data_IF_327479755500
#
_entry.id   IF_327479755500
#
_cell.length_a   1.000
_cell.length_b   1.000
_cell.length_c   1.000
_cell.angle_alpha   90.00
_cell.angle_beta   90.00
_cell.angle_gamma   90.00
#
_symmetry.space_group_name_H-M   'P 1'
#
loop_
_entity.id
_entity.type
_entity.pdbx_description
1 polymer ?
#
# COMPACT_ATOMS: atom_id res chain seq x y z
N UNK A 1 -3.81 25.39 -3.09
CA UNK A 1 -3.71 24.13 -2.18
C UNK A 1 -4.72 22.73 -2.57
N UNK A 2 -3.83 22.03 -2.93
CA UNK A 2 -4.72 20.82 -3.70
C UNK A 2 -4.84 19.57 -3.10
N UNK A 3 -6.91 19.38 -3.31
CA UNK A 3 -7.38 18.64 -2.16
C UNK A 3 -8.09 17.75 -3.17
N UNK A 4 -7.77 16.47 -3.23
CA UNK A 4 -8.76 15.56 -4.00
C UNK A 4 -8.27 13.94 -3.90
N UNK A 5 -9.45 13.22 -3.46
CA UNK A 5 -9.45 11.72 -3.85
C UNK A 5 -9.07 10.93 -4.78
N UNK A 6 -8.62 11.21 -5.68
CA UNK A 6 -7.32 10.90 -6.27
C UNK A 6 -6.32 10.51 -6.37
N UNK A 7 -5.43 9.75 -6.44
CA UNK A 7 -4.38 9.75 -6.02
C UNK A 7 -3.48 9.69 -7.27
N UNK A 8 -3.78 9.12 -8.39
CA UNK A 8 -3.08 9.79 -9.60
C UNK A 8 -2.82 11.04 -9.93
N UNK A 9 -3.71 11.29 -9.53
CA UNK A 9 -4.13 13.18 -9.40
C UNK A 9 -3.13 13.68 -8.65
N UNK A 10 -2.54 13.14 -7.46
CA UNK A 10 -1.78 13.89 -6.59
C UNK A 10 -0.50 13.41 -6.41
N UNK A 11 -0.26 12.34 -7.77
CA UNK A 11 1.16 11.88 -8.22
C UNK A 11 1.55 12.84 -9.25
N UNK A 12 0.94 13.11 -10.21
CA UNK A 12 0.98 13.97 -10.90
C UNK A 12 1.14 15.00 -10.49
N UNK A 13 0.83 15.65 -9.53
CA UNK A 13 0.89 17.17 -9.47
C UNK A 13 2.55 17.00 -8.28
N UNK A 14 2.97 16.08 -7.45
CA UNK A 14 3.88 15.96 -6.87
C UNK A 14 5.00 15.64 -7.78
N UNK A 15 5.22 14.86 -9.24
CA UNK A 15 6.05 15.03 -10.40
C UNK A 15 6.22 16.42 -10.71
N UNK A 16 5.08 17.33 -11.02
CA UNK A 16 5.13 18.22 -11.20
C UNK A 16 5.57 19.62 -10.58
N UNK A 17 6.12 19.50 -9.21
CA UNK A 17 6.87 20.16 -8.01
C UNK A 17 5.66 21.00 -7.40
N UNK A 18 4.35 20.17 -7.54
CA UNK A 18 3.33 21.50 -6.80
C UNK A 18 3.20 21.34 -5.20
N UNK A 19 4.83 20.97 -4.82
CA UNK A 19 5.02 21.14 -2.75
C UNK A 19 5.13 19.90 -2.51
N UNK A 20 4.78 19.53 -0.91
CA UNK A 20 5.13 18.26 -0.57
C UNK A 20 3.87 17.79 -0.23
N UNK A 21 3.57 16.25 -0.44
CA UNK A 21 2.69 15.47 -0.67
C UNK A 21 3.09 14.17 0.65
N UNK A 22 1.63 14.08 1.47
CA UNK A 22 1.95 12.53 2.11
C UNK A 22 0.95 11.67 0.84
N UNK A 23 1.91 10.61 0.28
CA UNK A 23 1.35 9.79 -0.67
C UNK A 23 1.94 8.56 -0.70
N UNK A 24 1.38 7.50 -1.38
CA UNK A 24 1.49 6.14 -0.87
C UNK A 24 0.79 5.24 -2.33
N UNK A 25 1.19 3.67 -2.68
CA UNK A 25 0.85 3.06 -3.97
C UNK A 25 1.28 3.80 -4.97
N UNK A 26 2.81 3.90 -5.25
CA UNK A 26 3.21 4.22 -6.48
C UNK A 26 4.43 3.44 -6.75
N UNK A 27 4.79 3.55 -8.07
CA UNK A 27 6.61 2.91 -7.63
C UNK A 27 7.34 3.32 -7.38
N UNK A 28 8.06 2.36 -6.34
CA UNK A 28 9.28 2.71 -5.59
C UNK A 28 10.82 3.32 -6.34
N UNK A 29 10.20 3.09 -7.98
CA UNK A 29 11.15 3.68 -8.25
C UNK A 29 11.55 4.95 -8.66
N UNK A 30 10.26 5.60 -8.73
CA UNK A 30 10.04 7.00 -8.46
C UNK A 30 10.98 8.00 -7.51
N UNK A 31 11.24 6.85 -6.56
CA UNK A 31 12.29 7.36 -5.54
C UNK A 31 13.53 6.81 -5.70
N UNK A 32 14.15 5.75 -6.22
CA UNK A 32 15.19 5.25 -6.47
C UNK A 32 15.22 5.88 -7.72
N UNK A 33 15.36 6.87 -8.57
CA UNK A 33 15.71 7.50 -9.98
C UNK A 33 15.74 9.07 -8.91
N UNK A 34 15.18 9.32 -7.90
CA UNK A 34 15.38 10.58 -7.52
C UNK A 34 13.70 11.69 -8.13
N UNK A 35 13.15 11.25 -8.96
CA UNK A 35 11.85 12.04 -9.09
C UNK A 35 11.11 12.64 -7.76
N UNK A 36 11.08 11.74 -7.21
CA UNK A 36 10.53 11.91 -6.09
C UNK A 36 11.54 11.75 -4.71
N UNK A 37 11.33 12.59 -3.79
CA UNK A 37 12.38 12.56 -2.47
C UNK A 37 11.67 12.06 -1.31
N UNK A 38 11.52 10.87 -0.53
CA UNK A 38 11.18 11.11 0.83
C UNK A 38 11.79 12.02 1.81
N UNK A 39 10.78 12.79 2.41
CA UNK A 39 11.43 14.11 3.63
C UNK A 39 10.57 12.97 4.72
N UNK A 40 11.13 13.36 5.94
CA UNK A 40 10.87 13.58 7.05
C UNK A 40 11.07 11.61 7.33
N UNK A 41 12.35 11.22 7.36
CA UNK A 41 12.60 9.81 7.38
C UNK A 41 12.34 9.05 8.89
N UNK A 42 12.40 9.63 9.77
CA UNK A 42 11.72 9.82 11.33
C UNK A 42 10.53 9.79 11.66
N UNK A 43 9.70 10.52 10.72
CA UNK A 43 8.13 10.60 10.37
C UNK A 43 7.43 9.42 10.01
N UNK A 44 6.22 8.37 10.67
CA UNK A 44 5.45 7.36 10.41
C UNK A 44 4.09 8.06 9.84
N UNK A 45 3.59 7.33 8.83
CA UNK A 45 2.14 7.67 8.44
C UNK A 45 1.59 6.41 9.59
N UNK A 46 0.65 6.68 10.52
CA UNK A 46 0.16 5.72 11.11
C UNK A 46 -1.05 5.16 10.53
N UNK A 47 -1.01 4.33 9.96
CA UNK A 47 -2.44 3.68 9.03
C UNK A 47 -2.17 4.09 7.87
N UNK A 48 -0.76 4.41 7.32
CA UNK A 48 -0.56 4.41 6.07
C UNK A 48 -1.31 3.74 4.76
N UNK A 49 -1.00 3.50 3.38
CA UNK A 49 -1.98 3.14 2.62
C UNK A 49 -1.61 1.68 2.50
N UNK A 50 -2.37 0.74 3.08
CA UNK A 50 -2.48 -0.99 3.63
C UNK A 50 -3.36 -1.54 2.03
N UNK A 51 -2.32 -2.74 1.32
CA UNK A 51 -2.49 -3.38 0.45
C UNK A 51 -3.85 -4.77 0.92
N UNK A 52 -4.57 -4.77 1.67
CA UNK A 52 -5.45 -6.53 1.30
C UNK A 52 -5.93 -6.70 0.27
N UNK A 53 -5.76 -8.64 0.30
CA UNK A 53 -6.02 -9.13 -0.46
C UNK A 53 -7.56 -9.89 -0.10
N UNK A 54 -8.58 -9.71 -0.13
CA UNK A 54 -9.99 -10.51 0.00
C UNK A 54 -10.22 -11.19 -0.23
N UNK A 55 -10.70 -12.35 -0.39
CA UNK A 55 -11.20 -13.47 -0.63
C UNK A 55 -11.55 -14.29 0.10
N UNK A 56 -13.32 -15.32 -0.35
CA UNK A 56 -13.81 -16.21 -0.14
C UNK A 56 -12.93 -17.27 1.31
N UNK A 57 -12.71 -17.44 2.43
CA UNK A 57 -12.16 -18.90 3.12
C UNK A 57 -13.49 -20.11 2.79
N UNK A 58 -13.11 -20.98 2.02
CA UNK A 58 -13.86 -22.01 2.01
C UNK A 58 -13.26 -23.17 2.25
N UNK A 59 -13.94 -24.47 3.05
CA UNK A 59 -13.68 -25.59 3.80
C UNK A 59 -12.43 -26.17 2.87
N UNK A 60 -12.65 -26.46 1.20
CA UNK A 60 -11.60 -26.77 0.33
C UNK A 60 -11.86 -25.66 -0.75
N UNK A 61 -10.17 -25.06 -0.73
CA UNK A 61 -9.90 -23.58 -1.57
C UNK A 61 -9.61 -24.17 -3.00
N UNK A 62 -10.33 -23.67 -3.86
CA UNK A 62 -10.02 -24.37 -5.74
C UNK A 62 -8.40 -24.08 -5.43
N UNK A 63 -7.91 -24.66 -6.05
CA UNK A 63 -6.33 -24.59 -6.36
C UNK A 63 -5.72 -23.49 -7.00
N UNK A 64 -5.96 -22.97 -8.11
CA UNK A 64 -6.44 -21.75 -8.88
C UNK A 64 -6.32 -20.60 -7.97
N UNK A 65 -7.34 -20.29 -7.15
CA UNK A 65 -7.39 -19.65 -5.92
C UNK A 65 -6.15 -19.02 -5.29
N UNK A 66 -5.88 -20.60 -4.59
CA UNK A 66 -4.48 -20.69 -3.61
C UNK A 66 -3.41 -20.18 -4.39
N UNK A 67 -2.98 -20.58 -5.79
CA UNK A 67 -1.71 -20.22 -6.80
C UNK A 67 -1.98 -18.91 -6.79
N UNK A 68 -3.21 -18.13 -7.16
CA UNK A 68 -3.44 -16.96 -7.29
C UNK A 68 -2.92 -16.08 -6.19
N UNK A 69 -3.81 -16.14 -4.95
CA UNK A 69 -3.12 -15.53 -3.80
C UNK A 69 -2.05 -15.78 -3.32
N UNK A 70 -0.79 -16.92 -3.52
CA UNK A 70 0.67 -17.17 -3.53
C UNK A 70 0.98 -15.71 -4.42
N UNK A 71 0.62 -15.99 -5.43
CA UNK A 71 0.96 -15.14 -6.91
C UNK A 71 1.06 -13.80 -6.92
N UNK A 72 -0.16 -13.38 -5.92
CA UNK A 72 -0.47 -11.81 -5.93
C UNK A 72 0.15 -11.10 -4.73
N UNK A 73 0.82 -12.20 -3.54
CA UNK A 73 1.59 -12.13 -2.72
C UNK A 73 3.07 -11.63 -3.01
N UNK A 74 3.37 -12.38 -3.59
CA UNK A 74 5.02 -12.73 -4.37
C UNK A 74 4.70 -11.14 -5.25
N UNK A 75 4.20 -10.93 -5.88
CA UNK A 75 4.12 -9.72 -6.79
C UNK A 75 4.18 -8.60 -6.13
N UNK A 76 3.46 -8.57 -5.32
CA UNK A 76 3.48 -7.40 -4.17
C UNK A 76 5.08 -7.42 -3.61
N UNK A 77 5.52 -8.23 -2.68
CA UNK A 77 6.35 -8.33 -2.47
C UNK A 77 7.70 -8.10 -3.05
N UNK A 78 7.44 -7.73 -4.41
CA UNK A 78 9.09 -8.03 -5.64
C UNK A 78 8.53 -6.79 -6.27
N UNK A 79 7.55 -6.02 -5.99
CA UNK A 79 7.10 -4.88 -6.48
C UNK A 79 7.42 -3.73 -5.81
N UNK A 80 7.49 -3.74 -4.66
CA UNK A 80 8.01 -3.26 -3.44
C UNK A 80 8.50 -3.78 -2.18
N UNK A 81 10.23 -4.33 -2.40
CA UNK A 81 10.41 -5.18 -1.62
C UNK A 81 11.11 -4.46 -0.07
N UNK A 82 11.28 -3.27 -0.55
CA UNK A 82 11.40 -2.45 0.82
C UNK A 82 10.41 -1.65 1.88
N UNK A 83 9.44 -1.64 1.18
CA UNK A 83 8.11 -1.43 1.70
C UNK A 83 7.91 0.20 2.07
N UNK A 84 9.07 0.85 0.80
CA UNK A 84 8.95 2.42 0.74
C UNK A 84 7.46 2.82 0.13
N UNK A 85 6.45 2.26 -0.50
CA UNK A 85 5.57 3.00 -0.76
C UNK A 85 3.70 2.22 -0.53
N UNK A 86 3.97 1.11 -0.31
CA UNK A 86 3.27 -0.02 0.02
C UNK A 86 3.38 -0.64 1.34
N UNK A 87 2.42 -0.33 2.51
CA UNK A 87 2.56 -1.16 3.84
C UNK A 87 2.23 -3.10 3.85
N UNK A 88 2.88 -3.55 3.80
CA UNK A 88 2.73 -5.16 3.54
C UNK A 88 2.09 -5.71 4.62
N UNK A 89 0.84 -5.85 5.09
CA UNK A 89 0.44 -6.15 6.63
C UNK A 89 -0.31 -7.26 6.21
N UNK A 90 0.43 -8.63 6.76
CA UNK A 90 0.75 -9.81 6.87
C UNK A 90 -0.62 -10.63 7.79
N UNK A 91 -0.94 -9.71 8.85
CA UNK A 91 -1.78 -9.79 9.93
C UNK A 91 -3.36 -9.86 9.78
N UNK A 92 -3.94 -10.70 9.88
CA UNK A 92 -5.18 -11.07 10.03
C UNK A 92 -5.73 -9.84 11.43
N UNK A 93 -6.46 -8.90 11.25
CA UNK A 93 -7.22 -7.93 12.00
C UNK A 93 -7.23 -8.64 13.33
N UNK A 94 -6.90 -8.04 14.72
CA UNK A 94 -7.39 -8.74 15.79
C UNK A 94 -9.01 -8.88 15.63
N UNK A 95 -10.22 -9.55 16.93
CA UNK A 95 -10.93 -9.41 16.88
C UNK A 95 -11.53 -8.40 16.80
N UNK A 96 -11.86 -7.56 16.82
CA UNK A 96 -12.97 -6.77 17.46
C UNK A 96 -13.52 -7.28 19.13
N UNK A 97 -12.72 -6.68 20.34
CA UNK A 97 -13.48 -7.14 21.03
C UNK A 97 -15.23 -6.68 21.15
N UNK A 98 -15.97 -6.92 21.44
CA UNK A 98 -17.31 -6.76 21.13
C UNK A 98 -17.58 -5.92 21.94
N UNK A 99 -17.98 -4.57 21.60
CA UNK A 99 -18.82 -3.14 22.31
C UNK A 99 -19.85 -4.28 23.13
N UNK A 100 -19.61 -4.67 24.44
CA UNK A 100 -20.51 -4.87 25.38
C UNK A 100 -21.25 -4.01 25.70
N UNK A 101 -22.54 -3.41 25.15
CA UNK A 101 -23.45 -2.46 25.51
C UNK A 101 -24.81 -2.32 25.20
#
# INVERSE_FOLDING_TARGET
HLVTDDREALLVAALSGAGLFRIGMFSPDLLRSGQLVRLLSEWQWPGGPELSLLYRRLPRQPRRVSAFIEFAMNAVAVFDPAEMTIEHRTRRPAPVEGRAG
#
